data_IF_495580417202
#
_entry.id   IF_495580417202
#
_cell.length_a   1.000
_cell.length_b   1.000
_cell.length_c   1.000
_cell.angle_alpha   90.00
_cell.angle_beta   90.00
_cell.angle_gamma   90.00
#
_symmetry.space_group_name_H-M   'P 1'
#
loop_
_entity.id
_entity.type
_entity.pdbx_description
1 polymer ?
#
# COMPACT_ATOMS: atom_id res chain seq x y z
N UNK A 1 6.10 -19.88 -19.66
CA UNK A 1 6.83 -19.14 -18.23
C UNK A 1 6.85 -20.43 -16.70
N UNK A 2 7.86 -20.26 -16.20
CA UNK A 2 8.32 -21.16 -15.36
C UNK A 2 7.09 -20.58 -13.88
N UNK A 3 6.84 -21.80 -13.19
CA UNK A 3 6.35 -20.86 -11.69
C UNK A 3 7.27 -20.19 -10.72
N UNK A 4 8.60 -20.20 -10.72
CA UNK A 4 9.24 -19.11 -10.17
C UNK A 4 9.37 -17.74 -10.50
N UNK A 5 9.29 -17.08 -12.20
CA UNK A 5 9.07 -16.41 -12.74
C UNK A 5 7.43 -15.90 -12.50
N UNK A 6 7.15 -16.45 -12.63
CA UNK A 6 5.97 -16.09 -12.36
C UNK A 6 5.08 -15.11 -11.11
N UNK A 7 6.00 -16.14 -9.97
CA UNK A 7 5.92 -16.07 -8.27
C UNK A 7 6.99 -14.36 -8.27
N UNK A 8 7.79 -14.61 -9.13
CA UNK A 8 8.59 -13.27 -8.87
C UNK A 8 7.92 -12.18 -9.69
N UNK A 9 7.14 -11.89 -10.81
CA UNK A 9 6.96 -10.77 -11.74
C UNK A 9 5.87 -10.57 -10.56
N UNK A 10 4.97 -11.47 -9.61
CA UNK A 10 3.82 -10.97 -8.74
C UNK A 10 3.90 -10.20 -7.85
N UNK A 11 5.33 -10.75 -7.43
CA UNK A 11 5.80 -9.99 -5.80
C UNK A 11 6.65 -8.12 -6.79
N UNK A 12 7.17 -8.60 -8.07
CA UNK A 12 7.78 -7.36 -8.39
C UNK A 12 6.15 -6.65 -8.62
N UNK A 13 5.39 -6.63 -9.13
CA UNK A 13 4.31 -5.73 -9.33
C UNK A 13 3.89 -5.49 -8.28
N UNK A 14 3.76 -6.51 -7.51
CA UNK A 14 3.14 -5.55 -5.64
C UNK A 14 3.88 -4.98 -5.04
N UNK A 15 5.31 -4.88 -5.14
CA UNK A 15 6.23 -3.59 -4.74
C UNK A 15 6.68 -4.02 -3.61
N UNK A 16 6.67 -5.66 -3.35
CA UNK A 16 7.21 -5.71 -2.19
C UNK A 16 8.20 -7.30 -2.35
N UNK A 17 9.34 -7.11 -1.49
CA UNK A 17 10.14 -7.86 -1.65
C UNK A 17 9.95 -9.27 -0.69
N UNK A 18 9.68 -10.37 -1.11
CA UNK A 18 9.10 -11.57 -0.30
C UNK A 18 10.57 -11.62 0.58
N UNK A 19 10.22 -12.10 2.00
CA UNK A 19 11.06 -13.18 2.36
C UNK A 19 11.18 -14.46 1.34
N UNK A 20 12.69 -15.38 1.39
CA UNK A 20 12.19 -16.66 1.22
C UNK A 20 11.83 -17.79 1.21
N UNK A 21 10.64 -17.85 2.33
CA UNK A 21 10.11 -18.52 2.55
C UNK A 21 9.02 -18.60 2.37
N UNK A 22 8.37 -17.26 2.09
CA UNK A 22 7.25 -16.65 1.72
C UNK A 22 7.09 -16.69 -0.20
N UNK A 23 8.36 -16.38 -0.47
CA UNK A 23 8.72 -17.14 -2.25
C UNK A 23 8.74 -18.07 -1.93
N UNK A 24 9.45 -18.84 -1.51
CA UNK A 24 9.32 -20.39 -1.75
C UNK A 24 7.81 -21.24 -1.75
N UNK A 25 6.69 -20.69 -0.46
CA UNK A 25 5.02 -21.20 -0.33
C UNK A 25 4.52 -20.89 -1.30
N UNK A 26 5.09 -19.57 -2.13
CA UNK A 26 4.28 -19.39 -3.11
C UNK A 26 4.47 -19.96 -4.47
N UNK A 27 5.72 -20.38 -4.82
CA UNK A 27 6.48 -21.19 -5.93
C UNK A 27 5.76 -22.88 -5.39
N UNK A 28 5.77 -23.04 -3.98
CA UNK A 28 5.35 -24.73 -4.25
C UNK A 28 3.94 -24.83 -4.31
N UNK A 29 3.02 -23.35 -4.37
CA UNK A 29 1.93 -24.35 -5.12
C UNK A 29 1.60 -24.91 -5.93
N UNK A 30 2.66 -24.72 -6.90
CA UNK A 30 2.33 -25.26 -8.62
C UNK A 30 3.13 -26.95 -8.02
N UNK A 31 3.58 -27.35 -6.90
CA UNK A 31 3.98 -28.55 -6.83
C UNK A 31 5.31 -28.84 -7.63
N UNK A 32 5.45 -29.46 -8.88
CA UNK A 32 6.23 -30.32 -9.64
C UNK A 32 6.21 -30.11 -10.79
N UNK A 33 5.18 -29.21 -11.04
CA UNK A 33 4.70 -28.63 -12.54
C UNK A 33 6.25 -27.33 -12.59
N UNK A 34 6.47 -27.86 -14.32
CA UNK A 34 7.22 -27.00 -14.96
C UNK A 34 6.69 -25.59 -15.46
N UNK A 35 5.65 -25.77 -15.40
CA UNK A 35 4.95 -24.43 -16.46
C UNK A 35 3.73 -23.75 -15.59
N UNK A 36 3.03 -22.47 -15.73
CA UNK A 36 2.03 -22.33 -15.00
C UNK A 36 0.80 -22.45 -16.04
N UNK A 37 0.74 -23.55 -16.80
CA UNK A 37 -0.87 -24.13 -17.14
C UNK A 37 -1.77 -24.29 -16.00
N UNK A 38 -1.56 -24.80 -14.94
CA UNK A 38 -2.58 -24.72 -14.08
C UNK A 38 -2.97 -23.54 -13.66
N UNK A 39 -4.11 -23.53 -14.15
CA UNK A 39 -5.00 -22.35 -13.21
C UNK A 39 -5.20 -22.19 -11.77
N UNK A 40 -5.08 -23.35 -11.18
CA UNK A 40 -5.56 -23.36 -9.79
C UNK A 40 -4.54 -22.87 -9.09
N UNK A 41 -3.25 -23.36 -9.46
CA UNK A 41 -1.91 -23.02 -8.54
C UNK A 41 -1.73 -21.55 -8.97
N UNK A 42 -2.28 -21.14 -9.90
CA UNK A 42 -2.24 -19.54 -10.54
C UNK A 42 -3.16 -18.63 -9.53
N UNK A 43 -4.01 -19.09 -9.37
CA UNK A 43 -5.31 -18.63 -8.34
C UNK A 43 -4.26 -18.57 -6.75
N UNK A 44 -4.46 -20.00 -6.00
CA UNK A 44 -3.49 -19.90 -4.70
C UNK A 44 -2.42 -19.34 -4.69
N UNK A 45 -0.83 -19.22 -5.19
CA UNK A 45 0.12 -18.31 -6.02
C UNK A 45 -0.16 -16.77 -5.17
N UNK A 46 -1.32 -16.36 -6.39
CA UNK A 46 -2.23 -15.03 -6.35
C UNK A 46 -2.14 -14.65 -4.98
N UNK A 47 -3.12 -15.19 -4.63
CA UNK A 47 -3.83 -15.03 -3.57
C UNK A 47 -2.47 -15.16 -2.23
N UNK A 48 -1.81 -15.76 -2.36
CA UNK A 48 -0.51 -15.70 -1.22
C UNK A 48 0.16 -14.31 -1.26
N UNK A 49 0.78 -13.64 -2.21
CA UNK A 49 1.09 -12.94 -3.06
C UNK A 49 0.41 -11.65 -2.52
N UNK A 50 -1.17 -12.05 -2.37
CA UNK A 50 -2.04 -10.61 -2.24
C UNK A 50 -2.22 -10.60 -0.84
N UNK A 51 -1.98 -11.37 -0.13
CA UNK A 51 -2.59 -11.60 1.11
C UNK A 51 -0.68 -11.74 2.09
N UNK A 52 0.11 -11.02 1.79
CA UNK A 52 1.51 -11.07 2.28
C UNK A 52 1.06 -10.01 3.21
N UNK A 53 1.46 -10.07 4.51
CA UNK A 53 2.02 -9.45 5.53
C UNK A 53 2.31 -7.77 5.02
N UNK A 54 3.53 -7.77 4.26
CA UNK A 54 3.97 -6.75 3.94
C UNK A 54 3.01 -5.59 2.74
N UNK A 55 2.34 -6.13 2.13
CA UNK A 55 2.18 -5.92 0.99
C UNK A 55 0.44 -5.10 1.89
N UNK A 56 0.32 -5.86 2.46
CA UNK A 56 -1.29 -5.61 3.40
C UNK A 56 -1.14 -4.32 4.42
N UNK A 57 0.22 -3.94 4.63
CA UNK A 57 0.83 -3.21 5.34
C UNK A 57 0.91 -1.82 4.59
N UNK A 58 1.40 -2.05 3.71
CA UNK A 58 1.66 -1.24 2.33
C UNK A 58 0.72 -0.39 2.21
N UNK A 59 -0.59 -1.31 1.50
CA UNK A 59 -2.04 -0.49 1.01
C UNK A 59 -2.80 -0.29 2.28
N UNK A 60 -2.46 -0.89 3.87
CA UNK A 60 -3.16 -0.05 4.63
C UNK A 60 -2.48 1.27 5.43
N UNK A 61 -1.28 1.57 4.97
CA UNK A 61 -0.89 2.42 5.16
C UNK A 61 -1.27 4.12 4.05
N UNK A 62 -1.39 3.48 2.87
CA UNK A 62 -2.12 4.12 1.88
C UNK A 62 -3.11 4.75 1.69
N UNK A 63 -3.93 3.37 2.06
CA UNK A 63 -5.90 3.68 2.87
C UNK A 63 -5.27 5.17 4.05
N UNK A 64 -4.91 4.77 4.64
CA UNK A 64 -5.03 5.09 6.17
C UNK A 64 -4.38 6.95 5.94
N UNK A 65 -3.67 7.17 4.58
CA UNK A 65 -3.22 8.40 4.81
C UNK A 65 -4.64 9.05 3.80
N UNK A 66 -4.94 8.01 2.78
CA UNK A 66 -6.49 8.50 2.33
C UNK A 66 -7.72 9.03 3.26
N UNK A 67 -7.88 8.26 4.11
CA UNK A 67 -8.78 8.77 5.13
C UNK A 67 -8.91 10.08 6.15
N UNK A 68 -7.54 10.34 5.69
CA UNK A 68 -7.23 11.76 6.66
C UNK A 68 -8.04 12.72 5.91
N UNK A 69 -7.16 13.01 4.58
CA UNK A 69 -7.95 13.74 3.18
C UNK A 69 -9.66 13.53 3.36
N UNK A 70 -10.19 12.09 3.47
CA UNK A 70 -11.72 12.23 3.39
C UNK A 70 -12.32 12.65 4.57
N UNK A 71 -11.93 11.98 5.63
CA UNK A 71 -12.41 12.57 6.92
C UNK A 71 -12.50 14.07 7.81
N UNK A 72 -11.21 14.31 7.54
CA UNK A 72 -11.00 15.83 7.85
C UNK A 72 -11.09 16.53 6.30
N UNK A 73 -10.07 16.67 5.75
CA UNK A 73 -10.85 17.62 5.02
C UNK A 73 -11.42 17.49 3.35
N UNK A 74 -12.37 16.36 3.42
CA UNK A 74 -13.27 15.85 2.62
C UNK A 74 -13.51 16.50 1.12
N UNK A 75 -12.09 16.11 0.67
CA UNK A 75 -11.73 16.29 -0.39
C UNK A 75 -10.94 15.01 -0.80
N UNK A 76 -10.60 14.52 -2.57
CA UNK A 76 -9.48 14.20 -2.63
C UNK A 76 -8.10 14.80 -2.46
N UNK A 77 -6.84 14.06 -2.40
CA UNK A 77 -5.68 14.44 -2.25
C UNK A 77 -5.61 15.54 -2.90
N UNK A 78 -5.58 14.99 -4.25
CA UNK A 78 -5.60 15.84 -5.71
C UNK A 78 -6.42 16.96 -6.16
N UNK A 79 -7.29 17.40 -5.31
CA UNK A 79 -8.27 18.28 -5.35
C UNK A 79 -7.95 19.49 -4.40
N UNK A 80 -8.55 20.60 -5.36
CA UNK A 80 -8.42 22.29 -4.84
C UNK A 80 -8.27 22.19 -3.71
N UNK A 81 -8.19 22.77 -2.39
CA UNK A 81 -6.24 23.74 -2.60
C UNK A 81 -5.48 23.08 -3.12
N UNK A 82 -5.04 21.36 -3.52
CA UNK A 82 -3.20 21.08 -3.66
C UNK A 82 -2.79 21.62 -4.85
N UNK A 83 -1.36 22.31 -3.88
CA UNK A 83 -1.19 22.98 -5.40
C UNK A 83 -0.72 22.03 -6.49
N UNK A 84 -0.69 22.67 -7.78
CA UNK A 84 -0.09 21.60 -8.96
C UNK A 84 -1.03 20.04 -8.92
N UNK A 85 -1.98 20.24 -8.16
CA UNK A 85 -3.10 18.88 -8.37
C UNK A 85 -2.28 17.18 -8.33
N UNK A 86 -1.38 16.98 -7.65
CA UNK A 86 -0.38 16.36 -8.41
C UNK A 86 -0.21 15.12 -6.99
N UNK A 87 -0.76 15.16 -6.05
CA UNK A 87 -0.66 14.34 -5.18
C UNK A 87 0.48 14.52 -4.24
N UNK A 88 0.85 15.51 -4.28
CA UNK A 88 2.37 15.44 -3.50
C UNK A 88 2.31 15.49 -1.81
N UNK A 89 1.30 16.53 -1.36
CA UNK A 89 0.91 16.12 -0.07
C UNK A 89 0.74 14.74 0.35
N UNK A 90 -0.46 14.20 -0.28
CA UNK A 90 -0.36 12.55 -0.13
C UNK A 90 0.45 11.79 -0.21
N UNK A 91 1.60 11.80 -0.76
CA UNK A 91 2.97 11.33 -0.92
C UNK A 91 4.18 11.71 -0.09
N UNK A 92 3.93 13.16 0.53
CA UNK A 92 4.84 13.19 1.77
C UNK A 92 4.00 12.44 2.87
N UNK A 93 2.89 12.29 3.32
CA UNK A 93 1.94 12.08 4.03
C UNK A 93 2.56 10.56 4.26
N UNK A 94 2.28 9.72 3.16
CA UNK A 94 2.65 8.18 3.12
C UNK A 94 4.27 8.52 3.48
N UNK A 95 4.88 8.86 3.04
CA UNK A 95 6.45 9.01 2.87
C UNK A 95 6.60 8.54 4.67
N UNK A 96 5.97 9.86 5.16
CA UNK A 96 6.81 10.26 6.89
C UNK A 96 6.03 9.32 7.26
N UNK A 97 4.69 8.56 7.35
CA UNK A 97 4.41 7.15 7.89
C UNK A 97 5.22 5.85 7.75
N UNK A 98 5.39 6.10 6.59
CA UNK A 98 6.26 4.98 6.17
C UNK A 98 7.41 4.63 6.90
N UNK A 99 8.25 6.15 6.99
CA UNK A 99 9.67 6.30 8.26
C UNK A 99 9.55 5.75 9.61
N UNK A 100 8.13 5.92 9.85
CA UNK A 100 7.80 5.91 11.33
C UNK A 100 7.34 4.32 11.55
N UNK A 101 7.06 3.30 10.37
CA UNK A 101 6.57 2.36 10.05
C UNK A 101 5.27 2.00 10.37
N UNK A 102 4.71 3.45 10.05
CA UNK A 102 2.85 2.97 9.82
C UNK A 102 2.51 3.67 11.49
N UNK A 103 3.25 3.78 12.53
CA UNK A 103 2.85 4.34 13.65
C UNK A 103 2.61 6.10 13.27
N UNK A 104 1.43 6.16 13.39
CA UNK A 104 0.72 7.93 13.09
C UNK A 104 0.75 8.63 13.76
N UNK A 105 1.33 8.29 14.91
CA UNK A 105 1.47 9.11 16.72
C UNK A 105 3.09 9.49 16.12
N UNK A 106 3.68 8.95 15.79
CA UNK A 106 5.09 9.65 15.55
C UNK A 106 5.52 10.37 14.18
N UNK A 107 4.50 9.82 13.90
CA UNK A 107 4.51 10.71 12.20
C UNK A 107 3.83 11.84 12.25
N UNK A 108 3.12 12.17 13.65
CA UNK A 108 2.26 13.21 13.91
C UNK A 108 1.09 13.60 12.96
N UNK A 109 0.55 12.26 12.17
CA UNK A 109 -0.19 12.85 11.14
C UNK A 109 -1.53 13.45 11.33
N UNK A 110 -2.29 12.51 11.81
CA UNK A 110 -3.52 13.13 12.94
C UNK A 110 -3.62 14.83 13.42
N UNK A 111 -2.73 14.94 14.11
CA UNK A 111 -2.62 16.11 14.44
C UNK A 111 -2.08 17.09 13.33
N UNK A 112 -1.18 16.75 12.60
CA UNK A 112 -1.49 17.94 11.63
C UNK A 112 -2.42 18.16 10.37
N UNK A 113 -3.32 17.32 10.22
CA UNK A 113 -4.42 17.42 9.54
C UNK A 113 -5.52 18.07 10.26
N UNK A 114 -5.97 17.91 11.63
CA UNK A 114 -6.92 18.94 12.26
C UNK A 114 -6.35 20.20 12.39
N UNK A 115 -4.92 20.16 13.28
CA UNK A 115 -4.58 21.70 12.80
C UNK A 115 -3.84 22.25 11.84
N UNK A 116 -4.08 21.71 10.71
CA UNK A 116 -3.56 22.17 9.19
C UNK A 116 -4.66 23.75 8.79
N UNK A 117 -4.05 24.38 8.29
CA UNK A 117 -4.68 25.70 7.70
C UNK A 117 -6.07 25.54 6.94
N UNK A 118 -6.13 24.66 6.14
CA UNK A 118 -7.63 23.99 5.28
C UNK A 118 -8.02 23.94 6.54
N UNK A 119 -7.90 22.61 7.78
CA UNK A 119 -8.86 22.44 8.57
C UNK A 119 -9.35 23.21 9.32
N UNK A 120 -8.86 24.19 9.90
CA UNK A 120 -8.81 25.19 10.45
C UNK A 120 -10.03 26.73 9.86
N UNK A 121 -9.66 26.72 8.80
CA UNK A 121 -10.64 27.65 7.86
C UNK A 121 -12.02 27.25 7.74
N UNK A 122 -11.91 25.86 7.13
CA UNK A 122 -13.10 25.63 6.90
C UNK A 122 -14.15 24.60 7.79
N UNK A 123 -13.51 24.16 8.77
CA UNK A 123 -13.93 23.44 9.84
C UNK A 123 -13.52 23.63 11.49
N UNK A 124 -12.84 24.69 11.23
CA UNK A 124 -12.52 24.66 12.79
C UNK A 124 -13.83 25.80 13.36
N UNK A 125 -13.35 25.87 14.95
CA UNK A 125 -14.54 26.97 15.52
C UNK A 125 -13.64 28.21 14.77
#
# INVERSE_FOLDING_TARGET
>A
MTPAQFVDTLFTNAGVTPLATERAAAINEFGSATSTAEVAARARALRRVAENPALVQEEFNRAFVLMQYFGYLRRNPNDSPEPGLNFEGYNFWLTKLNQFNGNFVNAEMVKAFITSSEYRQRFGP
#
